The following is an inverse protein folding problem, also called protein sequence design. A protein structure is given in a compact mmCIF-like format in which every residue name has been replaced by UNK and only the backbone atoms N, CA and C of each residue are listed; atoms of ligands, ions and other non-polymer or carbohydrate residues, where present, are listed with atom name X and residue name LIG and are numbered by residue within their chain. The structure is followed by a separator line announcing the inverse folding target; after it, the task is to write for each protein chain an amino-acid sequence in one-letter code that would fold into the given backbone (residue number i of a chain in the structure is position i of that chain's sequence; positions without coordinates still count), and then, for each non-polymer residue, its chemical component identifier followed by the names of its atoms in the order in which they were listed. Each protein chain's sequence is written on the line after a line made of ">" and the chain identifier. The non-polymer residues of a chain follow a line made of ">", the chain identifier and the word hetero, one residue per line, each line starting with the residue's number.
data_IF_690195172359
#
_entry.id   IF_690195172359
#
_cell.length_a   1.000
_cell.length_b   1.000
_cell.length_c   1.000
_cell.angle_alpha   90.00
_cell.angle_beta   90.00
_cell.angle_gamma   90.00
#
_symmetry.space_group_name_H-M   'P 1'
#
loop_
_entity.id
_entity.type
_entity.pdbx_description
1 polymer ?
#
# COMPACT_ATOMS: atom_id res chain seq x y z
N UNK A 1 20.54 2.61 25.76
CA UNK A 1 22.11 2.46 25.51
C UNK A 1 22.79 3.56 26.09
N UNK A 2 23.53 3.57 26.58
CA UNK A 2 24.95 4.18 27.20
C UNK A 2 25.36 5.23 25.97
N UNK A 3 25.59 6.27 26.67
CA UNK A 3 26.52 7.16 25.40
C UNK A 3 27.87 6.58 25.01
N UNK A 4 28.23 6.13 24.19
CA UNK A 4 29.63 5.75 23.24
C UNK A 4 30.66 7.06 22.91
N UNK A 5 30.09 7.76 22.35
CA UNK A 5 31.13 8.89 22.07
C UNK A 5 30.85 10.37 22.38
N UNK A 6 31.58 11.77 22.81
CA UNK A 6 31.25 13.14 23.09
C UNK A 6 30.15 13.59 22.54
N UNK A 7 29.95 12.86 21.37
CA UNK A 7 28.62 13.74 20.50
C UNK A 7 27.27 12.88 21.78
N UNK A 8 27.44 11.83 21.55
CA UNK A 8 25.78 11.10 22.61
C UNK A 8 26.12 11.87 23.68
N UNK A 9 26.93 12.30 24.50
CA UNK A 9 27.06 12.97 25.98
C UNK A 9 26.71 13.95 26.10
N UNK A 10 26.84 14.89 24.86
CA UNK A 10 26.36 16.14 24.75
C UNK A 10 24.79 15.95 24.73
N UNK A 11 24.33 15.01 23.88
CA UNK A 11 23.14 14.83 23.82
C UNK A 11 22.07 14.89 25.02
N UNK A 12 23.15 13.79 25.61
CA UNK A 12 22.17 13.17 27.19
C UNK A 12 22.61 14.42 27.86
N UNK A 13 23.28 15.45 28.20
CA UNK A 13 23.43 16.48 29.12
C UNK A 13 22.15 17.60 28.70
N UNK A 14 22.37 17.86 27.29
CA UNK A 14 21.34 18.36 26.98
C UNK A 14 19.84 18.25 26.85
N UNK A 15 19.65 16.57 26.96
CA UNK A 15 18.54 15.76 26.94
C UNK A 15 17.94 16.62 28.67
N UNK A 16 18.37 16.41 29.88
CA UNK A 16 17.97 16.84 31.39
C UNK A 16 17.76 17.97 31.33
N UNK A 17 18.54 18.95 30.57
CA UNK A 17 17.86 20.70 30.33
C UNK A 17 16.74 20.68 29.78
N UNK A 18 16.13 20.29 29.20
CA UNK A 18 14.93 20.07 28.46
C UNK A 18 13.60 20.35 29.47
N UNK A 19 12.74 21.41 29.34
CA UNK A 19 11.74 21.87 30.06
C UNK A 19 10.95 20.51 29.77
N UNK A 20 9.93 20.14 31.48
CA UNK A 20 8.61 19.86 30.72
C UNK A 20 7.77 20.19 30.11
N UNK A 21 6.83 19.66 29.33
CA UNK A 21 6.07 20.31 28.76
C UNK A 21 4.85 21.15 29.35
N UNK A 22 4.82 22.39 29.15
CA UNK A 22 4.21 23.54 30.09
C UNK A 22 2.75 23.56 29.42
N UNK A 23 2.19 24.02 30.85
CA UNK A 23 0.15 23.64 30.81
C UNK A 23 -0.53 24.08 29.43
N UNK A 24 -0.09 25.12 28.58
CA UNK A 24 -0.28 25.36 27.41
C UNK A 24 -0.16 24.19 25.99
N UNK A 25 0.56 23.65 26.08
CA UNK A 25 0.75 22.37 25.14
C UNK A 25 0.06 21.05 26.13
N UNK A 26 -0.11 20.65 27.16
CA UNK A 26 -0.72 20.14 27.80
C UNK A 26 -2.42 20.13 27.03
N UNK A 27 -2.69 21.60 27.38
CA UNK A 27 -4.11 22.09 27.40
C UNK A 27 -4.41 21.76 25.68
N UNK A 28 -3.59 22.26 24.78
CA UNK A 28 -3.86 22.05 23.43
C UNK A 28 -3.79 20.48 22.93
N UNK A 29 -2.74 19.33 23.73
CA UNK A 29 -2.53 18.01 23.58
C UNK A 29 -4.31 17.76 23.89
N UNK A 30 -5.25 17.96 25.18
CA UNK A 30 -6.10 17.36 25.61
C UNK A 30 -7.27 17.87 24.31
N UNK A 31 -7.47 19.19 23.88
CA UNK A 31 -8.19 19.62 22.87
C UNK A 31 -8.20 18.96 21.60
N UNK A 32 -6.93 18.67 20.91
CA UNK A 32 -7.03 17.96 19.59
C UNK A 32 -6.70 16.81 19.35
N UNK A 33 -6.25 16.02 20.31
CA UNK A 33 -5.78 14.54 20.04
C UNK A 33 -6.67 13.40 20.39
N UNK A 34 -8.07 13.55 21.47
CA UNK A 34 -8.73 12.91 22.15
C UNK A 34 -10.03 13.25 21.28
N UNK A 35 -10.68 12.09 20.37
CA UNK A 35 -12.35 12.33 20.29
C UNK A 35 -12.92 12.69 20.85
N UNK A 36 -14.20 13.35 20.62
CA UNK A 36 -14.91 13.89 21.18
C UNK A 36 -16.51 12.93 20.79
N UNK A 37 -16.83 11.92 21.57
CA UNK A 37 -17.71 11.13 21.42
C UNK A 37 -18.76 10.82 22.65
N UNK A 38 -19.57 10.17 22.16
CA UNK A 38 -20.70 9.36 22.99
C UNK A 38 -21.52 8.35 22.51
N UNK A 39 -21.10 7.50 23.42
CA UNK A 39 -21.06 6.11 23.83
C UNK A 39 -22.54 5.81 23.98
N UNK A 40 -23.32 5.24 23.13
CA UNK A 40 -25.04 5.22 23.14
C UNK A 40 -25.23 3.78 23.04
N UNK A 41 -26.29 3.52 24.58
CA UNK A 41 -26.99 2.00 24.08
C UNK A 41 -28.30 2.19 24.34
N UNK A 42 -29.21 1.80 23.44
CA UNK A 42 -30.80 2.12 22.87
C UNK A 42 -30.85 3.51 23.52
N UNK A 43 -31.83 3.38 24.41
CA UNK A 43 -32.00 4.93 25.02
C UNK A 43 -30.87 5.52 26.31
N UNK A 44 -30.15 4.70 26.54
CA UNK A 44 -29.04 6.05 27.65
C UNK A 44 -27.77 5.69 26.97
N UNK A 45 -27.07 6.67 27.28
CA UNK A 45 -25.65 6.72 26.97
C UNK A 45 -24.53 7.61 28.35
N UNK A 46 -23.86 8.28 27.68
CA UNK A 46 -22.40 8.57 27.94
C UNK A 46 -21.38 9.46 27.78
N UNK A 47 -20.99 10.58 28.08
CA UNK A 47 -19.89 11.61 27.71
C UNK A 47 -18.90 11.18 27.89
N UNK A 48 -17.75 10.70 26.73
CA UNK A 48 -16.52 10.30 26.84
C UNK A 48 -15.67 11.57 27.27
N UNK A 49 -16.06 12.75 26.75
CA UNK A 49 -15.27 13.93 27.67
C UNK A 49 -15.56 14.30 28.77
N UNK A 50 -16.75 14.23 29.40
CA UNK A 50 -16.98 14.62 30.62
C UNK A 50 -17.24 13.43 31.78
N UNK A 51 -17.59 12.07 31.21
CA UNK A 51 -18.17 11.04 32.12
C UNK A 51 -19.78 10.93 31.92
N UNK A 52 -20.28 12.21 32.31
CA UNK A 52 -21.49 12.57 32.46
C UNK A 52 -22.59 11.78 31.46
N UNK A 53 -23.65 11.19 32.59
CA UNK A 53 -24.99 10.05 31.82
C UNK A 53 -25.34 11.23 30.57
N UNK A 54 -26.08 10.59 29.56
CA UNK A 54 -26.95 11.40 28.29
C UNK A 54 -28.29 10.19 27.80
N UNK A 55 -29.01 10.91 27.87
CA UNK A 55 -30.31 10.47 26.97
C UNK A 55 -30.08 10.63 26.10
N UNK A 56 -31.01 9.52 24.63
CA UNK A 56 -30.76 9.90 23.71
C UNK A 56 -32.19 9.02 23.43
N UNK A 57 -32.73 9.62 21.84
CA UNK A 57 -34.26 9.19 21.29
C UNK A 57 -33.59 7.83 20.23
N UNK A 58 -34.35 6.32 21.04
CA UNK A 58 -33.93 5.24 20.10
C UNK A 58 -34.26 5.55 18.72
N UNK A 59 -35.12 6.49 17.97
CA UNK A 59 -35.61 6.63 16.90
C UNK A 59 -35.09 7.75 16.35
N UNK A 60 -33.75 8.44 16.72
CA UNK A 60 -32.91 9.34 16.43
C UNK A 60 -31.20 8.48 15.63
N UNK A 61 -32.04 8.99 14.15
CA UNK A 61 -30.48 8.43 13.35
C UNK A 61 -29.44 9.98 13.97
N UNK A 62 -29.34 11.01 14.68
CA UNK A 62 -28.62 11.92 14.93
C UNK A 62 -27.19 11.07 14.71
N UNK A 63 -26.22 11.65 14.11
CA UNK A 63 -24.75 11.23 13.84
C UNK A 63 -23.73 12.02 15.29
N UNK A 64 -24.43 12.81 15.64
CA UNK A 64 -24.23 13.87 16.75
C UNK A 64 -25.01 14.48 17.90
N UNK A 65 -24.49 14.16 18.89
CA UNK A 65 -25.00 14.70 20.11
C UNK A 65 -24.39 15.95 20.56
N UNK A 66 -24.96 17.10 21.50
CA UNK A 66 -24.39 18.62 22.06
C UNK A 66 -24.54 17.82 23.52
N UNK A 67 -23.81 17.65 24.50
CA UNK A 67 -23.26 17.01 25.74
C UNK A 67 -24.13 18.27 26.37
N UNK A 68 -25.09 18.23 27.51
CA UNK A 68 -25.77 19.41 28.03
C UNK A 68 -24.47 19.51 28.94
N UNK A 69 -24.05 18.51 29.26
CA UNK A 69 -23.07 18.89 30.50
C UNK A 69 -21.86 19.95 30.38
N UNK A 70 -21.14 19.61 29.51
CA UNK A 70 -19.98 20.02 29.05
C UNK A 70 -19.93 21.08 27.85
N UNK A 71 -21.32 21.29 26.62
CA UNK A 71 -21.56 22.22 25.58
C UNK A 71 -20.86 21.16 24.55
N UNK A 72 -19.66 20.45 24.44
CA UNK A 72 -19.09 19.80 23.45
C UNK A 72 -19.71 18.77 22.38
N UNK A 73 -19.66 19.02 20.98
CA UNK A 73 -20.58 18.78 19.85
C UNK A 73 -19.91 16.99 20.17
N UNK A 74 -20.44 15.76 20.48
CA UNK A 74 -19.88 14.53 20.63
C UNK A 74 -20.51 13.37 19.29
N UNK A 75 -19.85 12.90 18.42
CA UNK A 75 -20.19 11.77 17.95
C UNK A 75 -20.66 10.93 18.63
N UNK A 76 -21.70 9.88 17.76
CA UNK A 76 -22.50 9.11 18.61
C UNK A 76 -22.13 7.83 18.19
N UNK A 77 -21.41 6.97 18.69
CA UNK A 77 -20.96 5.55 18.69
C UNK A 77 -21.96 4.56 19.67
N UNK A 78 -22.48 3.54 18.37
CA UNK A 78 -23.22 2.37 19.39
C UNK A 78 -22.54 1.57 20.12
N UNK A 79 -22.15 1.59 21.76
CA UNK A 79 -21.12 1.44 22.41
C UNK A 79 -21.61 0.93 23.60
N UNK A 80 -21.67 -0.15 24.27
CA UNK A 80 -22.55 -0.42 26.01
C UNK A 80 -21.19 0.40 26.68
N UNK A 81 -19.91 -0.04 26.38
CA UNK A 81 -18.71 0.02 27.58
C UNK A 81 -18.94 1.39 28.38
N UNK A 82 -18.39 0.74 29.82
CA UNK A 82 -18.41 1.63 30.89
C UNK A 82 -17.19 2.83 31.12
N UNK A 83 -15.90 2.49 30.77
CA UNK A 83 -14.86 2.44 29.83
C UNK A 83 -14.29 3.26 28.72
N UNK A 84 -13.47 4.30 28.60
CA UNK A 84 -12.88 4.48 27.48
C UNK A 84 -11.87 4.86 27.86
N UNK A 85 -10.66 4.44 26.55
CA UNK A 85 -9.23 4.81 26.82
C UNK A 85 -8.58 4.63 25.57
N UNK A 86 -8.73 6.10 25.38
CA UNK A 86 -7.72 6.37 24.42
C UNK A 86 -6.24 6.81 24.06
N UNK A 87 -5.60 6.18 23.25
CA UNK A 87 -3.61 6.37 23.07
C UNK A 87 -3.48 7.02 22.10
N UNK A 88 -3.02 8.11 22.37
CA UNK A 88 -2.46 9.08 20.83
C UNK A 88 -1.01 9.61 21.10
N UNK A 89 -0.12 9.85 19.74
CA UNK A 89 1.29 11.04 20.32
C UNK A 89 0.75 11.89 20.12
N UNK A 90 1.74 13.20 20.73
CA UNK A 90 1.38 14.46 20.67
C UNK A 90 2.70 14.95 20.57
N UNK A 91 2.97 15.83 19.54
CA UNK A 91 4.64 16.46 19.42
C UNK A 91 4.61 17.56 19.54
N UNK A 92 6.42 17.90 19.94
CA UNK A 92 6.71 19.54 20.47
C UNK A 92 8.32 19.62 19.69
N UNK A 93 8.07 21.28 19.05
CA UNK A 93 9.13 20.61 18.37
C UNK A 93 9.96 22.29 19.36
N UNK A 94 11.27 22.29 19.37
CA UNK A 94 12.22 23.50 20.57
C UNK A 94 13.73 22.77 19.42
N UNK A 95 14.71 24.25 20.10
CA UNK A 95 15.86 24.19 19.77
C UNK A 95 17.04 24.20 21.06
N UNK A 96 17.99 23.22 21.08
CA UNK A 96 18.70 23.42 22.12
C UNK A 96 20.03 23.16 21.69
N UNK A 97 21.19 24.44 22.09
CA UNK A 97 22.35 23.77 22.41
C UNK A 97 23.20 23.42 20.00
N UNK A 98 22.82 23.87 19.45
CA UNK A 98 22.19 23.67 18.52
C UNK A 98 21.77 22.45 17.48
N UNK A 99 21.14 21.99 18.12
CA UNK A 99 20.25 20.79 17.57
C UNK A 99 19.10 21.31 17.27
N UNK A 100 17.85 20.74 16.58
CA UNK A 100 16.79 20.44 16.43
C UNK A 100 16.57 19.36 17.20
N UNK A 101 15.46 19.86 18.05
CA UNK A 101 14.45 18.64 18.77
C UNK A 101 13.30 18.57 18.75
N UNK A 102 13.07 16.78 18.20
CA UNK A 102 11.44 17.21 17.97
C UNK A 102 11.20 15.99 19.26
N UNK A 103 10.37 15.93 19.94
CA UNK A 103 10.11 15.52 21.11
C UNK A 103 8.13 14.88 21.26
N UNK A 104 8.54 13.22 21.53
CA UNK A 104 6.85 12.66 21.15
C UNK A 104 6.71 12.54 22.54
N UNK A 105 5.47 12.69 22.79
CA UNK A 105 4.48 12.24 23.94
C UNK A 105 4.03 11.47 24.16
N UNK A 106 3.67 10.24 24.50
CA UNK A 106 2.68 9.12 24.30
C UNK A 106 1.86 9.92 25.22
N UNK A 107 0.46 10.47 25.10
CA UNK A 107 -0.66 10.64 25.63
C UNK A 107 -1.52 9.41 25.90
N UNK A 108 -2.36 9.54 27.18
CA UNK A 108 -3.52 8.21 27.53
C UNK A 108 -4.61 9.21 28.14
N UNK A 109 -5.65 9.05 27.53
CA UNK A 109 -6.86 9.55 28.08
C UNK A 109 -7.87 8.25 28.38
N UNK A 110 -8.04 8.32 30.28
CA UNK A 110 -8.95 7.12 30.61
C UNK A 110 -9.86 8.02 31.73
N UNK A 111 -11.10 7.23 31.23
CA UNK A 111 -12.57 8.00 31.80
C UNK A 111 -13.71 6.76 31.89
N UNK A 112 -14.26 6.69 33.03
CA UNK A 112 -15.17 5.40 33.49
C UNK A 112 -16.66 6.96 33.49
N UNK A 113 -17.55 5.70 32.96
CA UNK A 113 -19.23 6.62 33.41
C UNK A 113 -19.28 6.90 34.95
N UNK A 114 -19.95 8.23 34.66
CA UNK A 114 -19.86 9.24 35.98
C UNK A 114 -18.87 9.54 36.99
N UNK A 115 -17.53 9.26 36.24
CA UNK A 115 -15.34 9.84 36.93
C UNK A 115 -15.43 10.62 35.89
N UNK A 116 -14.47 11.88 36.17
CA UNK A 116 -13.67 12.64 35.89
C UNK A 116 -12.83 12.25 34.61
N UNK A 117 -12.44 12.20 33.93
CA UNK A 117 -11.19 11.99 33.12
C UNK A 117 -9.87 12.24 33.59
N UNK A 118 -8.98 11.35 33.34
CA UNK A 118 -7.37 10.95 33.54
C UNK A 118 -7.30 11.14 32.75
N UNK A 119 -5.93 11.94 32.43
CA UNK A 119 -5.13 12.33 31.29
C UNK A 119 -3.56 12.41 32.24
N UNK A 120 -2.72 11.50 31.46
CA UNK A 120 -1.32 11.19 31.76
C UNK A 120 -0.61 11.58 30.02
N UNK A 121 0.35 11.92 30.34
CA UNK A 121 1.47 12.39 29.49
C UNK A 121 2.78 11.97 30.30
N UNK A 122 3.58 11.15 28.90
CA UNK A 122 4.98 10.49 29.23
C UNK A 122 5.95 10.85 28.19
N UNK A 123 6.86 11.75 27.88
CA UNK A 123 7.73 11.61 27.19
C UNK A 123 8.23 10.29 26.25
N UNK A 124 8.39 10.12 25.45
CA UNK A 124 8.94 8.55 24.84
C UNK A 124 10.27 8.41 24.11
N UNK A 125 10.04 9.50 23.19
CA UNK A 125 11.05 9.21 21.98
C UNK A 125 11.44 11.01 21.95
N UNK A 126 12.80 11.27 22.15
CA UNK A 126 13.00 12.18 21.53
C UNK A 126 14.29 12.30 20.37
N UNK A 127 13.85 13.00 19.18
CA UNK A 127 14.98 12.58 17.71
C UNK A 127 15.66 14.15 17.74
N UNK A 128 16.71 13.75 18.06
CA UNK A 128 17.77 14.73 18.16
C UNK A 128 18.60 15.11 16.69
N UNK A 129 18.37 16.34 16.16
CA UNK A 129 19.08 16.00 14.57
C UNK A 129 19.69 17.40 14.34
N UNK A 130 21.13 17.60 14.20
CA UNK A 130 22.40 18.64 14.14
C UNK A 130 21.80 18.72 12.47
N UNK A 131 22.45 20.43 12.15
CA UNK A 131 22.49 21.00 11.11
C UNK A 131 23.00 20.62 9.87
N UNK A 132 23.42 19.19 9.76
CA UNK A 132 23.84 18.77 8.91
C UNK A 132 22.50 17.35 8.26
N UNK A 133 21.80 17.49 9.33
CA UNK A 133 20.90 16.41 9.43
C UNK A 133 21.02 15.00 9.89
N UNK A 134 22.11 15.10 10.70
CA UNK A 134 22.42 13.76 11.17
C UNK A 134 21.41 13.88 12.65
N UNK A 135 20.76 12.59 12.45
CA UNK A 135 19.60 12.15 13.64
C UNK A 135 20.37 11.13 14.90
N UNK A 136 20.22 11.25 16.08
CA UNK A 136 20.20 10.66 16.91
C UNK A 136 19.02 10.39 17.73
N UNK A 137 18.46 9.26 18.44
CA UNK A 137 17.49 8.48 18.74
C UNK A 137 17.33 8.44 20.41
N UNK A 138 16.84 9.77 21.00
CA UNK A 138 17.08 9.12 22.62
C UNK A 138 14.96 8.56 22.79
N UNK A 139 15.39 7.23 23.23
CA UNK A 139 13.79 6.52 23.65
C UNK A 139 13.46 6.20 24.88
N UNK A 140 12.91 5.74 25.66
CA UNK A 140 11.92 5.07 26.93
C UNK A 140 12.30 3.33 26.11
N UNK A 141 12.37 2.43 27.25
CA UNK A 141 12.72 1.35 27.10
C UNK A 141 10.67 0.73 26.39
N UNK A 142 11.12 -0.07 25.79
CA UNK A 142 9.36 -0.66 25.56
C UNK A 142 9.48 -1.96 26.31
N UNK A 143 8.53 -2.59 26.74
CA UNK A 143 8.30 -4.18 27.62
C UNK A 143 8.05 -4.92 26.59
N UNK A 144 8.85 -5.96 26.82
CA UNK A 144 8.91 -6.84 26.05
C UNK A 144 7.35 -7.70 25.92
N UNK A 145 7.22 -8.81 25.20
CA UNK A 145 6.27 -9.66 25.01
C UNK A 145 4.72 -9.27 25.15
N UNK A 146 4.31 -7.66 24.83
CA UNK A 146 3.05 -7.31 25.21
C UNK A 146 2.64 -7.35 23.88
N UNK A 147 3.17 -7.76 22.72
CA UNK A 147 2.30 -8.07 21.29
C UNK A 147 2.38 -6.35 20.67
N UNK A 148 2.53 -5.51 21.30
CA UNK A 148 2.43 -4.04 21.34
C UNK A 148 4.22 -3.61 20.52
N UNK A 149 4.24 -2.98 19.54
CA UNK A 149 5.99 -2.71 18.97
C UNK A 149 5.96 -1.45 19.67
N UNK A 150 5.05 -0.34 20.51
CA UNK A 150 5.31 0.83 21.01
C UNK A 150 4.72 0.74 22.56
N UNK A 151 4.94 -0.17 22.93
CA UNK A 151 4.43 -0.09 24.74
C UNK A 151 5.46 -0.35 25.37
N UNK A 152 5.74 1.37 25.94
CA UNK A 152 6.73 1.99 26.58
C UNK A 152 6.53 1.30 27.82
N UNK A 153 7.77 1.61 28.37
CA UNK A 153 7.93 1.21 29.73
C UNK A 153 7.86 2.74 30.89
N UNK A 154 7.10 3.44 31.26
CA UNK A 154 7.25 4.52 31.68
C UNK A 154 8.37 4.97 33.14
N UNK A 155 8.89 3.57 33.67
CA UNK A 155 9.15 3.53 34.36
C UNK A 155 11.00 3.92 34.03
N UNK A 156 11.47 3.38 32.63
CA UNK A 156 12.81 3.25 32.00
C UNK A 156 13.00 5.18 31.87
N UNK A 157 14.19 5.73 31.82
CA UNK A 157 14.63 6.73 31.62
C UNK A 157 15.20 6.90 30.15
N UNK A 158 14.95 7.84 29.21
CA UNK A 158 15.35 8.21 27.43
C UNK A 158 16.51 8.31 27.82
N UNK A 159 17.46 7.11 27.13
CA UNK A 159 18.83 6.50 26.37
C UNK A 159 18.61 6.98 25.29
N UNK A 160 19.89 6.97 24.74
CA UNK A 160 20.47 6.78 23.33
C UNK A 160 19.93 5.03 22.73
N UNK A 161 18.85 5.07 21.22
CA UNK A 161 18.28 4.14 20.88
C UNK A 161 18.99 4.24 19.44
N UNK A 162 19.21 3.28 18.97
CA UNK A 162 19.38 2.85 17.41
C UNK A 162 18.42 2.34 16.80
N UNK A 163 18.19 3.37 15.66
CA UNK A 163 17.04 2.98 14.68
C UNK A 163 17.25 1.02 14.05
N UNK A 164 16.23 0.58 14.80
CA UNK A 164 16.12 -0.87 14.59
C UNK A 164 14.76 -1.09 13.86
N UNK A 165 14.89 -1.35 12.08
CA UNK A 165 13.34 -1.20 11.21
C UNK A 165 12.64 -3.07 12.35
N UNK A 166 11.45 -3.22 12.07
CA UNK A 166 10.92 -4.00 12.02
C UNK A 166 10.12 -4.78 10.58
N UNK A 167 10.80 -5.62 10.01
CA UNK A 167 10.34 -5.66 8.52
C UNK A 167 9.44 -4.94 7.84
N UNK A 168 8.13 -4.90 8.30
CA UNK A 168 7.11 -4.48 7.64
C UNK A 168 6.38 -3.14 8.31
N UNK A 169 7.11 -2.12 9.49
CA UNK A 169 6.69 -1.40 9.86
C UNK A 169 7.50 -0.38 9.89
N UNK A 170 7.05 0.79 9.80
CA UNK A 170 8.15 1.86 10.06
C UNK A 170 8.91 2.08 11.45
N UNK A 171 10.36 2.72 11.92
CA UNK A 171 10.69 2.72 12.72
C UNK A 171 9.83 3.41 13.65
N UNK A 172 9.87 2.75 14.99
CA UNK A 172 8.97 3.27 16.26
C UNK A 172 9.07 4.47 16.85
N UNK A 173 10.29 5.27 16.65
CA UNK A 173 10.76 6.79 16.53
C UNK A 173 10.77 7.32 15.54
N UNK A 174 9.64 6.97 14.17
CA UNK A 174 9.32 7.69 13.35
C UNK A 174 7.58 8.16 13.68
N UNK A 175 7.50 8.60 14.68
CA UNK A 175 5.90 9.17 14.97
C UNK A 175 4.79 9.60 13.75
N UNK A 176 4.12 9.01 12.94
CA UNK A 176 3.56 9.91 12.05
C UNK A 176 2.00 10.22 12.56
N UNK A 177 1.00 10.72 11.91
CA UNK A 177 -0.26 10.98 11.92
C UNK A 177 -0.35 11.09 13.66
N UNK A 178 0.54 12.50 13.96
CA UNK A 178 0.26 13.19 15.20
C UNK A 178 -0.15 14.29 15.28
N UNK A 179 -0.60 15.14 16.51
CA UNK A 179 -0.81 16.34 17.03
C UNK A 179 0.40 17.05 16.73
N UNK A 180 0.85 17.80 16.17
CA UNK A 180 1.68 19.06 16.70
C UNK A 180 1.56 20.20 17.14
N UNK A 181 2.28 20.79 18.16
CA UNK A 181 1.77 21.76 18.89
C UNK A 181 2.03 22.68 17.56
N UNK A 182 1.25 23.90 17.45
CA UNK A 182 2.11 24.95 16.42
C UNK A 182 2.80 25.64 16.65
N UNK A 183 3.52 26.60 18.18
CA UNK A 183 4.48 27.42 18.38
C UNK A 183 5.78 26.08 18.33
N UNK A 184 6.23 26.37 17.25
CA UNK A 184 7.13 25.28 16.84
C UNK A 184 8.93 26.23 16.94
N UNK A 185 9.51 25.18 17.90
CA UNK A 185 11.25 26.27 17.59
C UNK A 185 11.94 25.62 16.42
N UNK A 186 12.20 26.27 15.61
CA UNK A 186 12.73 25.63 14.34
C UNK A 186 14.19 26.49 14.21
N UNK A 187 15.33 25.46 13.71
CA UNK A 187 16.90 25.72 13.49
C UNK A 187 16.53 26.98 12.23
N UNK A 188 17.78 27.56 11.92
CA UNK A 188 17.48 28.72 11.11
C UNK A 188 17.86 28.35 9.72
N UNK A 189 18.49 26.74 9.80
CA UNK A 189 19.23 26.02 8.42
C UNK A 189 17.99 25.49 8.02
N UNK A 190 16.76 24.84 8.81
CA UNK A 190 15.74 24.40 8.75
C UNK A 190 14.88 25.41 7.79
N UNK A 191 14.62 26.55 8.63
CA UNK A 191 13.81 27.31 7.96
C UNK A 191 14.57 27.89 6.63
N UNK A 192 15.58 28.13 6.08
CA UNK A 192 16.09 28.79 5.35
C UNK A 192 16.26 27.84 4.37
N UNK A 193 15.95 25.87 4.14
CA UNK A 193 15.43 25.16 3.53
C UNK A 193 13.80 24.95 3.41
N UNK A 194 13.15 26.02 4.03
CA UNK A 194 11.58 25.99 3.21
C UNK A 194 10.86 25.86 3.92
N UNK A 195 10.92 25.10 5.42
CA UNK A 195 10.42 24.74 6.59
C UNK A 195 9.94 25.62 7.35
N UNK A 196 8.83 26.62 7.34
CA UNK A 196 8.45 27.32 8.38
C UNK A 196 6.91 27.19 9.37
N UNK A 197 6.05 25.95 8.67
CA UNK A 197 5.60 25.58 9.59
C UNK A 197 5.53 23.84 9.36
N UNK A 198 4.86 23.59 11.28
CA UNK A 198 4.83 21.66 10.50
C UNK A 198 3.34 21.38 9.88
N UNK A 199 2.21 22.58 10.10
CA UNK A 199 0.86 22.30 8.79
C UNK A 199 1.15 21.92 7.91
N UNK A 200 1.95 22.27 7.45
CA UNK A 200 1.62 21.95 5.61
C UNK A 200 2.57 20.37 5.47
N UNK A 201 2.69 19.99 6.07
CA UNK A 201 3.30 18.11 6.38
C UNK A 201 2.82 17.56 6.82
N UNK A 202 1.66 17.34 7.23
CA UNK A 202 0.58 16.91 8.30
C UNK A 202 0.91 15.58 7.83
N UNK A 203 0.34 14.44 8.71
CA UNK A 203 0.89 12.90 8.38
C UNK A 203 2.15 12.45 8.52
N UNK A 204 3.29 13.18 8.37
CA UNK A 204 4.53 13.25 8.00
C UNK A 204 5.25 12.84 9.50
N UNK A 205 6.09 12.13 9.32
CA UNK A 205 7.32 11.71 10.47
C UNK A 205 7.86 13.22 10.90
N UNK A 206 7.76 14.02 11.21
CA UNK A 206 8.50 15.59 11.49
C UNK A 206 10.40 15.14 11.45
N UNK A 207 10.29 14.32 12.71
CA UNK A 207 11.87 14.18 12.62
C UNK A 207 12.97 13.69 11.14
N UNK A 208 11.86 12.90 10.33
CA UNK A 208 12.90 12.54 9.27
C UNK A 208 12.22 13.87 8.23
N UNK A 209 11.08 14.27 8.04
CA UNK A 209 11.20 15.81 7.40
C UNK A 209 12.64 16.45 7.27
N UNK A 210 12.53 16.74 8.84
CA UNK A 210 13.74 17.95 9.04
C UNK A 210 15.53 17.35 8.98
N UNK A 211 15.88 16.23 9.25
CA UNK A 211 16.46 15.40 9.18
C UNK A 211 17.13 15.43 6.97
N UNK A 212 15.60 15.67 6.82
CA UNK A 212 16.01 15.18 5.30
C UNK A 212 16.38 16.67 4.36
N UNK A 213 15.13 17.90 4.62
CA UNK A 213 15.67 18.79 4.14
C UNK A 213 16.89 19.23 4.70
N UNK A 214 17.76 18.87 5.89
CA UNK A 214 18.78 19.27 5.98
C UNK A 214 20.30 18.30 5.29
N UNK A 215 20.21 17.53 5.48
CA UNK A 215 21.25 16.43 4.29
C UNK A 215 21.04 16.21 3.02
N UNK A 216 19.78 16.54 2.31
CA UNK A 216 19.18 16.32 0.82
C UNK A 216 18.84 17.45 0.57
N UNK A 217 19.77 17.90 -0.74
CA UNK A 217 19.02 18.89 -1.69
C UNK A 217 17.86 18.43 -2.34
N UNK A 218 17.88 17.49 -2.49
CA UNK A 218 16.45 17.31 -3.13
C UNK A 218 15.05 17.03 -2.54
N UNK A 219 15.33 16.84 -1.33
CA UNK A 219 14.61 17.38 -0.67
C UNK A 219 13.99 18.74 -0.47
N UNK A 220 15.17 19.16 0.06
CA UNK A 220 14.88 20.68 -0.08
C UNK A 220 14.53 21.55 -1.35
N UNK A 221 14.65 21.09 -2.67
CA UNK A 221 14.00 21.75 -3.65
C UNK A 221 13.03 21.14 -3.83
N UNK A 222 12.12 19.88 -2.91
CA UNK A 222 10.88 19.59 -3.15
C UNK A 222 10.00 20.33 -2.45
N UNK A 223 10.22 20.74 -1.25
CA UNK A 223 9.50 21.80 -0.12
C UNK A 223 9.49 22.97 -0.75
N UNK A 224 10.64 23.53 -1.30
CA UNK A 224 10.74 25.44 -1.99
C UNK A 224 9.52 25.05 -2.95
N UNK A 225 9.17 23.87 -3.77
CA UNK A 225 8.36 24.09 -4.56
C UNK A 225 7.28 23.68 -4.42
N UNK A 226 6.97 23.52 -3.48
CA UNK A 226 5.88 23.09 -2.70
C UNK A 226 5.28 21.35 -3.44
N UNK A 227 6.20 20.70 -4.15
CA UNK A 227 6.19 19.22 -4.87
C UNK A 227 5.77 18.48 -3.40
N UNK A 228 4.26 18.39 -2.85
CA UNK A 228 3.98 17.91 -1.37
C UNK A 228 4.08 16.21 -1.77
N UNK A 229 3.38 15.76 -2.71
CA UNK A 229 3.27 13.97 -3.00
C UNK A 229 4.62 13.69 -3.56
N UNK A 230 5.05 14.18 -3.80
CA UNK A 230 6.67 13.75 -3.94
C UNK A 230 7.53 13.56 -3.05
N UNK A 231 7.42 14.50 -2.54
CA UNK A 231 8.01 14.80 -0.76
C UNK A 231 7.41 14.02 0.25
N UNK A 232 6.02 13.32 0.24
CA UNK A 232 5.42 12.63 0.68
C UNK A 232 5.75 11.11 0.67
N UNK A 233 5.85 10.82 -0.62
CA UNK A 233 6.13 9.63 -1.14
C UNK A 233 8.18 9.44 -0.56
N UNK A 234 8.48 10.21 -1.15
CA UNK A 234 10.03 10.05 -0.65
C UNK A 234 10.50 9.52 0.47
N UNK A 235 9.36 10.43 1.55
CA UNK A 235 9.91 10.55 3.37
C UNK A 235 9.25 8.79 3.89
N UNK A 236 8.38 8.89 3.08
CA UNK A 236 7.90 7.37 3.36
C UNK A 236 8.81 6.13 2.47
N UNK A 237 9.22 6.14 1.67
CA UNK A 237 9.93 5.25 0.80
C UNK A 237 11.61 5.35 1.52
N UNK A 238 12.12 6.24 2.02
CA UNK A 238 13.13 6.24 2.78
C UNK A 238 13.38 5.60 4.16
N UNK A 239 12.38 4.47 4.41
CA UNK A 239 12.53 3.11 5.22
C UNK A 239 13.24 1.83 4.32
N UNK A 240 13.44 2.10 3.23
CA UNK A 240 14.39 1.40 2.72
C UNK A 240 15.05 1.67 1.56
N UNK A 241 16.80 2.51 2.24
CA UNK A 241 17.57 2.32 1.51
C UNK A 241 17.58 3.45 0.14
N UNK A 242 16.25 3.92 -0.25
CA UNK A 242 16.38 5.00 -1.82
C UNK A 242 16.40 6.51 -0.68
N UNK A 243 17.54 6.76 -0.84
CA UNK A 243 18.47 8.28 -0.54
C UNK A 243 17.86 9.16 -1.85
N UNK A 244 17.54 8.63 -2.66
CA UNK A 244 16.67 9.85 -3.70
C UNK A 244 15.47 9.25 -5.04
N UNK A 245 14.63 10.17 -5.22
CA UNK A 245 13.11 9.68 -6.39
C UNK A 245 13.93 9.58 -7.24
N UNK A 246 13.83 8.59 -7.74
CA UNK A 246 14.30 8.26 -9.58
C UNK A 246 14.00 8.92 -10.63
N UNK A 247 14.97 9.49 -11.37
CA UNK A 247 15.10 10.63 -12.06
C UNK A 247 14.84 12.42 -11.78
N UNK A 248 15.79 12.82 -10.66
CA UNK A 248 16.25 13.97 -10.51
C UNK A 248 15.72 15.05 -11.71
N UNK A 249 16.55 15.04 -12.45
CA UNK A 249 16.52 15.52 -13.82
C UNK A 249 15.27 15.85 -13.85
N UNK A 250 14.28 15.06 -14.44
CA UNK A 250 12.70 15.14 -14.60
C UNK A 250 12.18 16.04 -13.78
N UNK A 251 12.54 15.54 -11.86
CA UNK A 251 12.07 16.41 -10.64
C UNK A 251 12.61 17.84 -11.22
N UNK A 252 13.78 18.10 -11.17
CA UNK A 252 13.96 19.65 -11.36
C UNK A 252 13.29 19.98 -12.59
N UNK A 253 12.99 19.35 -14.00
CA UNK A 253 12.36 19.92 -14.70
C UNK A 253 10.94 20.28 -14.43
N UNK A 254 10.22 19.47 -13.58
CA UNK A 254 8.81 19.81 -13.39
C UNK A 254 8.51 20.90 -12.02
N UNK A 255 9.99 21.10 -11.18
CA UNK A 255 9.95 22.00 -10.49
C UNK A 255 9.96 23.80 -11.21
N UNK A 256 10.61 23.46 -12.03
CA UNK A 256 11.60 24.57 -13.10
C UNK A 256 9.85 25.35 -13.96
N UNK A 257 9.05 24.40 -14.34
CA UNK A 257 7.92 24.60 -15.12
C UNK A 257 6.60 24.99 -13.93
N UNK A 258 6.85 24.74 -13.06
CA UNK A 258 5.65 24.88 -11.60
C UNK A 258 5.05 23.11 -12.04
N UNK A 259 4.82 22.59 -12.87
CA UNK A 259 4.16 21.45 -12.88
C UNK A 259 3.96 20.64 -11.31
N UNK A 260 3.09 21.15 -10.67
CA UNK A 260 2.47 20.40 -9.67
C UNK A 260 2.16 18.70 -9.75
N UNK A 261 2.87 17.80 -9.41
CA UNK A 261 2.87 16.57 -9.07
C UNK A 261 1.52 15.87 -8.06
N UNK A 262 0.26 15.75 -9.02
CA UNK A 262 -0.84 15.28 -7.98
C UNK A 262 -1.07 13.98 -7.27
N UNK A 263 -0.23 12.96 -8.45
CA UNK A 263 -0.09 11.73 -7.82
C UNK A 263 1.10 11.39 -8.13
N UNK A 264 2.10 11.13 -7.28
CA UNK A 264 3.58 11.16 -7.41
C UNK A 264 4.07 9.43 -7.81
N UNK A 265 3.27 8.65 -7.32
CA UNK A 265 3.75 6.85 -7.87
C UNK A 265 3.50 6.95 -9.18
N UNK A 266 2.07 7.14 -9.68
CA UNK A 266 1.73 7.48 -11.25
C UNK A 266 2.95 7.70 -12.02
N UNK A 267 3.31 9.19 -11.25
CA UNK A 267 4.01 10.37 -12.44
C UNK A 267 5.21 9.23 -12.45
N UNK A 268 6.08 9.17 -11.28
CA UNK A 268 7.42 8.14 -11.18
C UNK A 268 7.33 6.54 -12.19
N UNK A 269 5.85 5.92 -12.06
CA UNK A 269 5.93 4.72 -13.06
C UNK A 269 5.59 5.76 -14.79
N UNK A 270 5.05 7.09 -14.78
CA UNK A 270 5.15 6.88 -16.23
C UNK A 270 6.58 7.58 -16.65
N UNK A 271 7.64 7.88 -15.32
CA UNK A 271 9.16 8.39 -16.13
C UNK A 271 9.50 7.14 -16.17
N UNK A 272 9.27 6.01 -15.50
CA UNK A 272 9.75 4.66 -15.40
C UNK A 272 9.59 3.82 -17.30
N UNK A 273 8.08 4.72 -17.60
CA UNK A 273 7.62 4.31 -18.71
C UNK A 273 8.27 5.11 -20.24
N UNK A 274 8.62 6.27 -20.19
CA UNK A 274 9.56 7.43 -20.58
C UNK A 274 10.89 6.74 -20.71
N UNK A 275 11.73 6.46 -19.83
CA UNK A 275 12.80 5.80 -20.16
C UNK A 275 12.99 4.10 -20.91
N UNK A 276 12.05 3.45 -20.63
CA UNK A 276 11.76 2.24 -20.97
C UNK A 276 11.56 2.21 -22.60
N UNK A 277 11.28 3.43 -22.96
CA UNK A 277 10.74 3.74 -24.65
C UNK A 277 11.79 4.65 -25.05
N UNK A 278 12.99 4.99 -24.47
CA UNK A 278 13.98 6.15 -24.81
C UNK A 278 13.34 7.69 -25.09
N UNK A 279 12.42 8.18 -24.28
CA UNK A 279 12.01 9.20 -24.42
C UNK A 279 12.54 10.18 -23.33
N UNK A 280 12.69 11.18 -23.93
CA UNK A 280 13.62 12.36 -23.49
C UNK A 280 13.17 13.16 -22.01
N UNK A 281 13.92 12.45 -20.83
CA UNK A 281 13.60 13.09 -19.42
C UNK A 281 14.02 14.20 -19.61
N UNK A 282 14.49 15.21 -19.89
CA UNK A 282 15.00 16.37 -19.86
C UNK A 282 14.03 17.34 -20.88
N UNK A 283 13.48 16.68 -21.31
CA UNK A 283 12.48 17.88 -21.92
C UNK A 283 10.81 17.53 -21.43
N UNK A 284 10.37 19.06 -20.90
CA UNK A 284 9.41 19.30 -20.22
C UNK A 284 8.05 19.21 -21.04
N UNK A 285 7.58 18.75 -21.81
CA UNK A 285 7.07 18.57 -23.01
C UNK A 285 6.70 16.88 -22.65
N UNK A 286 7.57 15.98 -22.40
CA UNK A 286 7.49 14.76 -21.71
C UNK A 286 7.33 14.48 -20.05
N UNK A 287 7.96 15.27 -19.25
CA UNK A 287 7.87 15.26 -18.20
C UNK A 287 6.84 15.89 -17.39
N UNK A 288 6.58 16.87 -17.73
CA UNK A 288 5.31 17.51 -17.53
C UNK A 288 3.82 17.80 -18.63
N UNK A 289 3.35 16.28 -18.54
CA UNK A 289 2.15 15.87 -19.40
C UNK A 289 0.80 16.74 -18.77
N UNK A 290 -0.21 17.17 -19.43
CA UNK A 290 -1.06 18.15 -19.47
C UNK A 290 -1.59 17.44 -18.53
N UNK A 291 -1.62 15.85 -19.04
CA UNK A 291 -2.99 14.52 -18.37
C UNK A 291 -2.03 14.07 -18.07
N UNK A 292 -1.64 13.86 -17.19
CA UNK A 292 -0.73 12.61 -16.68
C UNK A 292 -1.72 11.23 -16.73
N UNK A 293 -2.84 11.08 -16.35
CA UNK A 293 -3.29 9.52 -16.55
C UNK A 293 -2.99 9.47 -17.83
N UNK A 294 -3.63 10.22 -18.97
CA UNK A 294 -3.83 9.79 -20.45
C UNK A 294 -2.50 9.55 -21.24
N UNK A 295 -1.37 9.99 -20.80
CA UNK A 295 -0.15 10.04 -20.91
C UNK A 295 0.78 8.77 -20.64
N UNK A 296 0.22 8.59 -19.61
CA UNK A 296 0.55 7.11 -18.55
C UNK A 296 -0.28 5.92 -19.13
N UNK A 297 -1.49 5.82 -19.40
CA UNK A 297 -2.05 4.79 -19.99
C UNK A 297 -1.76 4.85 -21.11
N UNK A 298 -1.52 5.68 -22.37
CA UNK A 298 -1.16 5.63 -23.65
C UNK A 298 0.24 4.97 -23.46
N UNK A 299 1.34 5.18 -22.93
CA UNK A 299 2.62 4.47 -22.89
C UNK A 299 2.36 2.85 -22.02
N UNK A 300 1.75 3.07 -21.21
CA UNK A 300 1.36 1.50 -20.05
C UNK A 300 0.59 0.22 -21.60
N UNK A 301 -0.54 0.82 -22.31
CA UNK A 301 -1.17 0.17 -23.55
C UNK A 301 0.10 -0.78 -24.14
N UNK A 302 1.32 0.66 -24.86
CA UNK A 302 2.18 0.25 -25.53
C UNK A 302 3.27 -0.60 -25.09
N UNK A 303 3.26 -0.70 -24.01
CA UNK A 303 4.48 -1.83 -22.74
C UNK A 303 3.53 -2.87 -22.98
N UNK A 304 2.69 -3.02 -22.85
CA UNK A 304 1.46 -4.97 -22.54
C UNK A 304 1.43 -5.07 -23.55
N UNK A 305 1.45 -4.24 -25.09
CA UNK A 305 1.08 -5.08 -26.25
C UNK A 305 2.67 -5.97 -27.02
N UNK A 306 4.16 -4.77 -26.25
CA UNK A 306 5.25 -5.21 -26.30
C UNK A 306 6.07 -6.85 -25.66
N UNK A 307 4.82 -6.69 -23.89
CA UNK A 307 5.31 -7.86 -23.31
C UNK A 307 4.43 -8.75 -23.60
N UNK A 308 3.53 -8.39 -24.17
CA UNK A 308 2.54 -9.66 -24.71
C UNK A 308 3.41 -10.76 -25.99
N UNK A 309 3.51 -9.63 -26.39
CA UNK A 309 4.11 -10.28 -27.80
C UNK A 309 5.43 -10.87 -27.36
N UNK A 310 6.59 -10.74 -26.34
CA UNK A 310 7.65 -11.29 -25.99
C UNK A 310 7.14 -12.54 -25.49
N UNK A 311 5.88 -12.13 -24.30
CA UNK A 311 5.43 -13.37 -23.75
C UNK A 311 4.60 -14.61 -25.06
N UNK A 312 4.40 -14.16 -25.73
CA UNK A 312 3.97 -14.75 -27.16
C UNK A 312 4.80 -15.85 -27.65
N UNK A 313 6.12 -14.87 -27.92
CA UNK A 313 7.34 -15.43 -28.49
C UNK A 313 8.16 -16.40 -27.87
N UNK A 314 8.26 -16.45 -25.95
CA UNK A 314 8.78 -17.23 -25.19
C UNK A 314 7.76 -18.52 -24.66
N UNK A 315 6.40 -18.42 -25.09
CA UNK A 315 5.60 -19.45 -25.03
C UNK A 315 5.71 -20.07 -26.55
N UNK A 316 5.95 -19.39 -27.60
CA UNK A 316 6.01 -20.85 -28.67
C UNK A 316 7.71 -21.54 -28.30
N UNK A 317 8.23 -20.81 -28.13
CA UNK A 317 9.48 -21.72 -28.21
C UNK A 317 9.57 -22.27 -27.14
N UNK A 318 8.42 -22.05 -25.67
CA UNK A 318 8.74 -23.61 -24.94
C UNK A 318 7.98 -24.32 -25.57
N UNK A 319 6.68 -24.41 -26.13
CA UNK A 319 5.65 -25.29 -26.58
C UNK A 319 6.88 -26.55 -28.04
N UNK A 320 7.23 -25.58 -28.90
CA UNK A 320 8.17 -26.22 -29.26
C UNK A 320 9.29 -27.16 -29.30
N UNK A 321 9.61 -27.07 -27.35
CA UNK A 321 10.73 -28.37 -26.92
C UNK A 321 10.05 -29.27 -26.32
N UNK A 322 7.92 -29.10 -25.75
CA UNK A 322 7.37 -30.15 -25.67
C UNK A 322 6.73 -30.95 -26.72
N UNK A 323 7.25 -30.30 -27.86
CA UNK A 323 6.15 -30.45 -28.99
C UNK A 323 6.28 -32.73 -29.63
N UNK A 324 8.01 -32.81 -29.79
CA UNK A 324 7.99 -33.97 -29.66
C UNK A 324 7.55 -34.90 -28.33
N UNK A 325 7.59 -34.38 -27.50
CA UNK A 325 6.84 -35.49 -26.27
C UNK A 325 5.54 -35.48 -26.52
N UNK A 326 4.81 -34.12 -26.62
CA UNK A 326 3.06 -34.47 -26.98
C UNK A 326 2.80 -35.12 -27.78
N UNK A 327 3.68 -34.98 -29.37
CA UNK A 327 3.20 -35.86 -30.48
C UNK A 327 3.19 -37.30 -30.17
N UNK A 328 4.66 -37.82 -29.82
CA UNK A 328 4.71 -39.26 -28.88
C UNK A 328 3.48 -39.45 -27.81
N UNK A 329 3.34 -39.05 -27.18
CA UNK A 329 2.68 -39.13 -26.18
C UNK A 329 0.53 -39.71 -26.50
N UNK A 330 0.17 -38.56 -27.86
CA UNK A 330 -1.10 -38.22 -28.11
C UNK A 330 -0.82 -38.51 -29.81
N UNK A 331 -0.37 -38.87 -30.45
CA UNK A 331 -0.19 -39.24 -31.69
C UNK A 331 -1.38 -40.22 -32.33
N UNK A 332 -1.65 -41.05 -31.38
CA UNK A 332 -2.68 -42.22 -32.05
C UNK A 332 -4.04 -41.41 -31.79
N UNK A 333 -4.00 -40.19 -31.42
CA UNK A 333 -5.63 -39.34 -31.08
C UNK A 333 -5.70 -38.35 -32.34
N UNK A 334 -4.38 -38.52 -32.67
CA UNK A 334 -4.69 -37.44 -33.80
C UNK A 334 -5.28 -37.62 -35.15
N UNK A 335 -6.54 -36.51 -36.06
CA UNK A 335 -7.46 -37.14 -36.70
C UNK A 335 -8.45 -37.06 -36.33
N UNK A 336 -8.13 -37.46 -35.10
CA UNK A 336 -10.16 -37.64 -34.17
C UNK A 336 -10.62 -36.38 -35.07
N UNK A 337 -11.68 -36.50 -35.53
CA UNK A 337 -12.51 -35.35 -36.17
C UNK A 337 -14.01 -35.77 -36.17
N UNK A 338 -15.13 -35.44 -35.11
CA UNK A 338 -16.12 -35.34 -35.44
C UNK A 338 -17.01 -34.36 -34.72
N UNK A 339 -18.61 -34.68 -35.59
CA UNK A 339 -19.53 -33.65 -35.38
C UNK A 339 -20.93 -33.54 -36.12
N UNK A 340 -21.39 -32.82 -36.24
CA UNK A 340 -22.52 -32.48 -37.03
C UNK A 340 -23.14 -31.21 -38.22
N UNK A 341 -24.29 -30.85 -38.42
CA UNK A 341 -24.78 -29.71 -39.16
C UNK A 341 -23.98 -28.29 -38.80
N UNK A 342 -23.48 -27.85 -37.31
CA UNK A 342 -23.21 -27.12 -36.99
C UNK A 342 -21.58 -26.94 -36.22
N UNK A 343 -21.48 -28.07 -35.55
CA UNK A 343 -20.22 -28.02 -34.79
C UNK A 343 -19.44 -29.52 -35.50
N UNK A 344 -17.97 -28.70 -35.54
CA UNK A 344 -17.24 -29.74 -35.19
C UNK A 344 -16.01 -29.89 -34.51
N UNK A 345 -15.99 -31.10 -33.72
CA UNK A 345 -15.12 -31.14 -32.97
C UNK A 345 -13.69 -32.51 -33.17
N UNK A 346 -12.70 -31.64 -32.99
CA UNK A 346 -11.28 -32.16 -33.57
C UNK A 346 -10.22 -32.29 -32.32
N UNK A 347 -9.20 -33.00 -32.42
CA UNK A 347 -8.07 -33.05 -30.87
C UNK A 347 -7.57 -32.24 -31.50
N UNK A 348 -6.72 -31.58 -30.34
CA UNK A 348 -5.27 -30.33 -30.65
C UNK A 348 -4.39 -31.19 -30.73
N UNK A 349 -3.49 -30.80 -31.97
CA UNK A 349 -2.75 -31.97 -32.75
C UNK A 349 -1.02 -31.47 -32.39
N UNK A 350 -1.06 -30.50 -31.70
CA UNK A 350 0.12 -29.90 -31.31
C UNK A 350 0.15 -28.72 -30.40
N UNK A 351 1.36 -28.47 -29.10
CA UNK A 351 1.53 -27.61 -28.05
C UNK A 351 1.33 -26.35 -28.90
N UNK A 352 1.57 -25.79 -30.03
CA UNK A 352 1.78 -24.33 -31.23
C UNK A 352 -0.09 -24.42 -30.67
N UNK A 353 -0.66 -25.41 -31.67
CA UNK A 353 -2.37 -25.29 -31.45
C UNK A 353 -3.09 -25.01 -29.79
N UNK A 354 -2.45 -25.66 -29.13
CA UNK A 354 -3.01 -25.47 -27.88
C UNK A 354 -2.21 -24.33 -27.16
N UNK A 355 -1.14 -23.66 -27.58
CA UNK A 355 -1.30 -22.09 -27.16
C UNK A 355 -1.74 -21.22 -27.88
N UNK A 356 -2.25 -21.28 -29.49
CA UNK A 356 -3.30 -20.29 -29.45
C UNK A 356 -4.63 -20.85 -29.15
N UNK A 357 -4.79 -22.23 -28.42
CA UNK A 357 -6.12 -22.27 -28.38
C UNK A 357 -6.32 -21.49 -26.64
N UNK A 358 -5.37 -21.29 -26.02
CA UNK A 358 -5.42 -21.23 -24.81
C UNK A 358 -5.73 -19.38 -25.31
N UNK A 359 -4.55 -18.86 -26.40
CA UNK A 359 -4.97 -17.32 -26.14
C UNK A 359 -6.24 -16.64 -26.50
N UNK A 360 -7.13 -17.40 -27.73
CA UNK A 360 -8.05 -16.93 -27.85
C UNK A 360 -9.44 -17.25 -27.54
N UNK A 361 -9.03 -18.56 -26.43
CA UNK A 361 -10.44 -18.78 -25.56
C UNK A 361 -10.02 -17.83 -24.09
N UNK A 362 -9.00 -17.37 -23.94
CA UNK A 362 -8.86 -16.73 -22.11
C UNK A 362 -8.90 -17.90 -21.73
N UNK A 363 -7.97 -19.35 -21.83
CA UNK A 363 -8.21 -19.96 -20.75
C UNK A 363 -6.74 -20.68 -20.05
N UNK A 364 -6.78 -21.12 -19.50
CA UNK A 364 -5.32 -21.54 -19.10
C UNK A 364 -4.82 -22.90 -19.46
N UNK A 365 -5.16 -23.60 -20.59
CA UNK A 365 -5.22 -24.67 -21.08
C UNK A 365 -3.61 -24.63 -21.26
N UNK A 366 -3.00 -23.73 -22.01
CA UNK A 366 -1.10 -23.69 -22.45
C UNK A 366 -0.52 -23.44 -21.02
N UNK A 367 -1.25 -22.35 -20.25
CA UNK A 367 0.00 -21.67 -18.81
C UNK A 367 -0.02 -22.61 -18.21
N UNK A 368 -1.33 -23.60 -17.76
CA UNK A 368 -1.34 -24.64 -17.02
C UNK A 368 -0.43 -26.33 -17.25
N UNK A 369 0.23 -25.79 -18.30
CA UNK A 369 0.93 -26.90 -19.40
C UNK A 369 0.42 -28.51 -19.59
N UNK A 370 -1.25 -28.39 -19.80
CA UNK A 370 -1.76 -29.55 -20.39
C UNK A 370 -1.42 -30.43 -21.35
N UNK A 371 -0.50 -30.24 -22.42
CA UNK A 371 0.12 -31.00 -23.08
C UNK A 371 1.27 -31.80 -21.87
N UNK A 372 1.74 -31.40 -20.84
CA UNK A 372 2.68 -32.34 -20.02
C UNK A 372 1.62 -33.52 -19.60
N UNK A 373 0.40 -33.22 -19.42
CA UNK A 373 -0.46 -34.39 -18.35
C UNK A 373 -0.73 -35.51 -19.37
N UNK A 374 0.02 -36.57 -19.11
CA UNK A 374 -0.49 -38.07 -19.54
C UNK A 374 -1.69 -38.42 -19.78
N UNK A 375 -2.82 -38.02 -18.52
CA UNK A 375 -4.38 -38.61 -18.46
C UNK A 375 -5.40 -37.75 -19.18
N UNK A 376 -5.01 -36.49 -19.55
CA UNK A 376 -5.58 -35.35 -20.06
C UNK A 376 -5.57 -35.12 -21.91
N UNK A 377 -6.39 -35.45 -22.81
CA UNK A 377 -7.02 -34.74 -23.74
C UNK A 377 -7.09 -33.60 -23.88
N UNK A 378 -6.94 -32.80 -24.96
CA UNK A 378 -7.88 -31.78 -25.27
C UNK A 378 -8.44 -31.19 -26.73
N UNK A 379 -9.52 -31.09 -26.70
CA UNK A 379 -10.41 -30.98 -28.39
C UNK A 379 -11.10 -29.54 -28.01
N UNK A 380 -10.83 -29.21 -29.47
CA UNK A 380 -11.18 -27.62 -29.69
C UNK A 380 -12.78 -27.53 -30.58
N UNK A 381 -13.76 -27.38 -29.91
CA UNK A 381 -15.14 -27.23 -31.12
C UNK A 381 -15.43 -26.01 -31.46
N UNK A 382 -15.11 -26.02 -32.93
CA UNK A 382 -15.63 -25.11 -33.89
C UNK A 382 -16.85 -25.28 -34.86
N UNK A 383 -17.49 -24.05 -34.39
CA UNK A 383 -18.84 -23.70 -35.84
C UNK A 383 -18.16 -23.97 -37.37
N UNK A 384 -19.23 -23.97 -38.10
CA UNK A 384 -18.54 -24.05 -39.51
C UNK A 384 -17.85 -23.02 -39.89
N UNK A 385 -18.51 -22.00 -39.80
CA UNK A 385 -17.11 -20.21 -39.97
C UNK A 385 -15.64 -20.75 -39.56
N UNK A 386 -15.85 -21.94 -38.70
CA UNK A 386 -14.07 -22.29 -37.84
C UNK A 386 -13.86 -21.39 -36.88
N UNK A 387 -14.88 -20.85 -36.10
CA UNK A 387 -14.37 -20.16 -35.19
C UNK A 387 -14.82 -20.89 -33.57
N UNK A 388 -13.48 -20.63 -33.05
CA UNK A 388 -13.57 -21.61 -31.76
C UNK A 388 -14.82 -21.09 -30.47
N UNK A 389 -15.45 -22.12 -30.58
CA UNK A 389 -16.72 -22.38 -29.46
C UNK A 389 -16.38 -22.80 -28.07
N UNK A 390 -15.84 -24.02 -27.62
CA UNK A 390 -15.27 -24.69 -26.37
C UNK A 390 -14.24 -25.38 -26.76
N UNK A 391 -13.59 -25.31 -25.78
CA UNK A 391 -12.13 -26.46 -25.29
C UNK A 391 -12.68 -27.52 -24.18
N UNK A 392 -12.04 -28.49 -24.73
CA UNK A 392 -12.53 -29.25 -24.20
C UNK A 392 -11.97 -30.62 -23.41
N UNK A 393 -12.02 -31.19 -22.13
CA UNK A 393 -10.91 -31.84 -21.33
C UNK A 393 -11.56 -32.86 -21.61
N UNK A 394 -10.84 -34.32 -21.93
CA UNK A 394 -11.13 -35.66 -21.93
C UNK A 394 -9.85 -36.21 -20.84
N UNK A 395 -10.70 -37.06 -19.70
CA UNK A 395 -9.61 -37.59 -18.86
C UNK A 395 -9.58 -39.01 -19.80
N UNK A 396 -8.15 -39.39 -20.09
CA UNK A 396 -7.82 -40.77 -20.58
C UNK A 396 -7.98 -42.31 -19.83
N UNK A 397 -8.13 -42.21 -18.18
CA UNK A 397 -8.88 -42.96 -17.97
C UNK A 397 -9.67 -43.30 -17.55
N UNK A 398 -10.71 -42.22 -17.57
CA UNK A 398 -12.08 -43.05 -17.37
C UNK A 398 -13.04 -42.38 -18.48
N UNK A 399 -12.33 -41.79 -19.30
CA UNK A 399 -12.94 -41.80 -20.57
C UNK A 399 -14.34 -40.70 -20.29
N UNK A 400 -13.82 -39.72 -19.63
CA UNK A 400 -15.30 -38.69 -19.29
C UNK A 400 -14.71 -37.54 -19.44
N UNK A 401 -15.61 -36.54 -20.04
CA UNK A 401 -15.52 -35.04 -19.94
C UNK A 401 -15.22 -34.45 -18.23
N UNK A 402 -14.05 -34.00 -18.59
CA UNK A 402 -13.77 -33.35 -16.97
C UNK A 402 -14.08 -32.00 -17.01
N UNK A 403 -13.75 -31.25 -18.25
CA UNK A 403 -14.35 -29.86 -18.40
C UNK A 403 -14.71 -29.50 -20.01
N UNK A 404 -15.72 -28.70 -20.04
CA UNK A 404 -15.94 -28.40 -21.62
C UNK A 404 -16.44 -26.85 -21.19
N UNK A 405 -15.19 -25.74 -21.81
CA UNK A 405 -15.43 -23.83 -21.77
C UNK A 405 -15.57 -23.19 -22.97
N UNK A 406 -16.14 -22.21 -23.39
CA UNK A 406 -15.46 -21.20 -24.20
C UNK A 406 -15.13 -20.02 -23.58
N UNK A 407 -15.34 -19.01 -24.38
CA UNK A 407 -14.70 -18.48 -23.82
C UNK A 407 -14.57 -16.98 -22.72
N UNK A 408 -13.45 -17.04 -21.85
CA UNK A 408 -13.11 -16.88 -20.17
C UNK A 408 -14.36 -17.75 -19.41
N UNK A 409 -14.34 -19.04 -19.53
CA UNK A 409 -14.47 -20.22 -18.65
C UNK A 409 -15.94 -20.10 -18.79
N UNK A 410 -16.61 -19.46 -19.77
CA UNK A 410 -17.97 -19.56 -20.01
C UNK A 410 -18.72 -20.30 -20.28
N UNK A 411 -19.90 -20.90 -20.28
CA UNK A 411 -20.78 -22.35 -21.09
C UNK A 411 -21.51 -20.96 -22.54
N UNK A 412 -20.62 -22.02 -23.62
CA UNK A 412 -21.31 -21.64 -24.73
C UNK A 412 -22.82 -21.61 -25.28
N UNK A 413 -23.42 -21.64 -26.41
CA UNK A 413 -25.18 -21.52 -26.63
C UNK A 413 -24.73 -22.97 -27.12
N UNK A 414 -23.61 -23.36 -27.22
CA UNK A 414 -23.25 -25.13 -27.83
C UNK A 414 -23.35 -25.68 -26.84
N UNK A 415 -23.01 -25.33 -25.93
CA UNK A 415 -22.73 -26.38 -24.50
C UNK A 415 -23.25 -27.89 -23.95
N UNK A 416 -24.56 -27.85 -24.15
CA UNK A 416 -25.20 -28.93 -23.49
C UNK A 416 -24.79 -29.88 -25.47
N UNK A 417 -24.89 -29.34 -26.22
CA UNK A 417 -24.74 -29.85 -27.91
C UNK A 417 -23.39 -30.50 -27.93
N UNK A 418 -22.40 -29.85 -27.60
CA UNK A 418 -21.03 -30.45 -27.38
C UNK A 418 -20.72 -31.59 -26.42
N UNK A 419 -21.59 -31.29 -25.45
CA UNK A 419 -21.84 -32.76 -24.22
C UNK A 419 -22.11 -33.87 -24.79
N UNK A 420 -23.22 -33.86 -25.88
CA UNK A 420 -23.62 -35.07 -26.21
C UNK A 420 -23.31 -35.54 -27.26
N UNK A 421 -22.42 -34.64 -28.12
CA UNK A 421 -21.68 -35.24 -29.44
C UNK A 421 -20.57 -35.72 -28.86
N UNK A 422 -19.87 -34.96 -27.78
CA UNK A 422 -18.32 -36.26 -26.92
C UNK A 422 -19.16 -37.19 -26.28
N UNK A 423 -20.40 -37.17 -25.73
CA UNK A 423 -21.16 -38.71 -24.89
C UNK A 423 -21.03 -39.53 -26.01
N UNK A 424 -21.93 -39.72 -27.50
CA UNK A 424 -22.15 -40.11 -28.56
C UNK A 424 -20.58 -41.12 -29.82
N UNK A 425 -19.33 -40.06 -29.21
CA UNK A 425 -18.23 -40.21 -30.06
C UNK A 425 -17.32 -40.51 -29.26
N UNK A 426 -17.56 -40.32 -27.75
CA UNK A 426 -16.53 -40.95 -26.82
C UNK A 426 -15.60 -42.27 -26.76
N UNK A 427 -16.32 -43.50 -28.27
CA UNK A 427 -16.19 -44.58 -28.12
C UNK A 427 -15.02 -44.43 -29.36
N UNK A 428 -14.98 -43.32 -30.16
CA UNK A 428 -14.10 -42.94 -31.10
C UNK A 428 -12.70 -42.84 -30.37
N UNK A 429 -12.37 -42.45 -29.42
CA UNK A 429 -10.96 -42.06 -28.41
C UNK A 429 -10.76 -43.43 -27.64
N UNK A 430 -11.46 -44.17 -27.11
CA UNK A 430 -11.58 -44.96 -26.23
C UNK A 430 -10.74 -46.68 -27.89
N UNK A 431 -11.01 -46.31 -28.97
CA UNK A 431 -10.45 -47.36 -29.54
C UNK A 431 -9.13 -47.10 -29.72
N UNK A 432 -8.44 -45.75 -29.49
CA UNK A 432 -7.35 -45.83 -29.28
C UNK A 432 -6.28 -45.55 -28.59
N UNK A 433 -7.53 -45.41 -27.15
CA UNK A 433 -6.22 -45.38 -26.06
C UNK A 433 -6.19 -46.82 -25.87
#
# INVERSE_FOLDING_TARGET
>A
MKARNKYQEKIVELSHRLPAPTNKQMEYAKSHIFPLLAYRNKKKGWCTHCGQALQFDPKSKAKYIVCPHCGKRLEIESRSERKYTFRAYFTTLCTIGGFQVVRHFFCTKRIHKGLEPEYEYCEVVQNWIDTNGKETIMARSTIPFTGYYDYWNWNSDLSINVRRGYYWYGSRYDITNTVVYPHVGLLKEVRRNGIKSMKDFDGLPANKLIASALADRQTELLIKHNQKELLTQKIRLGNHHIESLKHPEAIRIACRHRYIVEDATMWLDYLDLLEHFGLDLHNPHYVCPLNLHEAHDRLLIRKNREDARVKREQDIKEARKYEKMYKKAKSGFFGIVFGDDKIVISVVQSVEEMAIEGEEMHHCVFACKYFSKAKSLILSAKDKDGNRVETIEVNLDTFQVVQSRGVCNKNSAYHDRILKLMEDNMHLIRKVA
#
